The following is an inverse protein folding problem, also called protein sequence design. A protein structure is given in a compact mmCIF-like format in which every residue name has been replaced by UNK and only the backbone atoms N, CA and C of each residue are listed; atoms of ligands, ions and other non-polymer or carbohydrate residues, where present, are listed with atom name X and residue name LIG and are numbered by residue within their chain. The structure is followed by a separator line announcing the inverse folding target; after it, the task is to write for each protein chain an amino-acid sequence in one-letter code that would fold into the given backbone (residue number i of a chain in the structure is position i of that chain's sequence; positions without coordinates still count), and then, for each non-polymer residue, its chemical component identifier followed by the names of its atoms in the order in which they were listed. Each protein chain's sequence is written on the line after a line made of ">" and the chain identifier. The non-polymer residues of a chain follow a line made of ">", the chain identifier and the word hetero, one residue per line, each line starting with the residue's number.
data_IF_513913776239
#
_entry.id   IF_513913776239
#
_cell.length_a   1.000
_cell.length_b   1.000
_cell.length_c   1.000
_cell.angle_alpha   90.00
_cell.angle_beta   90.00
_cell.angle_gamma   90.00
#
_symmetry.space_group_name_H-M   'P 1'
#
loop_
_entity.id
_entity.type
_entity.pdbx_description
1 polymer ?
#
# COMPACT_ATOMS: atom_id res chain seq x y z
N UNK A 1 2.45 -0.37 -12.52
CA UNK A 1 1.20 0.57 -13.14
C UNK A 1 0.85 0.71 -14.12
N UNK A 2 0.57 0.34 -14.94
CA UNK A 2 -0.26 -0.23 -16.25
C UNK A 2 -1.83 -0.45 -16.27
N UNK A 3 -2.14 -1.39 -15.20
CA UNK A 3 -3.05 -1.89 -15.27
C UNK A 3 -4.09 -1.70 -13.93
N UNK A 4 -3.47 -1.45 -12.61
CA UNK A 4 -4.11 -1.11 -11.55
C UNK A 4 -4.97 -0.08 -11.65
N UNK A 5 -5.85 0.11 -10.83
CA UNK A 5 -6.79 1.46 -10.38
C UNK A 5 -5.62 2.26 -9.49
N UNK A 6 -5.73 3.58 -9.97
CA UNK A 6 -4.88 4.24 -9.09
C UNK A 6 -5.32 5.68 -8.34
N UNK A 7 -4.75 5.81 -7.51
CA UNK A 7 -5.49 7.04 -6.42
C UNK A 7 -5.11 8.10 -7.16
N UNK A 8 -6.60 9.24 -7.11
CA UNK A 8 -6.77 10.30 -8.12
C UNK A 8 -7.60 11.54 -7.01
N UNK A 9 -7.34 12.66 -7.92
CA UNK A 9 -8.55 13.43 -6.72
C UNK A 9 -7.74 14.00 -5.18
N UNK A 10 -8.74 15.13 -4.94
CA UNK A 10 -8.29 15.77 -3.56
C UNK A 10 -8.51 14.63 -2.12
N UNK A 11 -7.44 14.36 -1.49
CA UNK A 11 -7.40 13.39 -0.53
C UNK A 11 -8.89 14.09 0.61
N UNK A 12 -9.68 13.05 0.80
CA UNK A 12 -10.25 13.22 1.75
C UNK A 12 -10.26 12.90 3.00
N UNK A 13 -9.94 13.68 4.29
CA UNK A 13 -9.56 12.87 5.70
C UNK A 13 -10.93 11.97 6.04
N UNK A 14 -10.73 11.13 6.92
CA UNK A 14 -11.70 10.71 7.50
C UNK A 14 -10.80 9.82 9.45
N UNK A 15 -11.51 10.38 10.34
CA UNK A 15 -11.40 10.09 11.56
C UNK A 15 -11.48 8.83 12.22
N UNK A 16 -12.72 8.31 11.71
CA UNK A 16 -13.01 6.92 11.89
C UNK A 16 -12.96 5.40 11.10
N UNK A 17 -12.36 5.19 10.50
CA UNK A 17 -12.26 3.97 10.08
C UNK A 17 -12.52 2.21 10.56
N UNK A 18 -12.90 2.35 12.16
CA UNK A 18 -13.15 0.90 12.01
C UNK A 18 -14.38 0.14 11.53
N UNK A 19 -15.29 0.58 11.08
CA UNK A 19 -16.55 0.25 9.95
C UNK A 19 -16.64 0.03 8.75
N UNK A 20 -15.31 0.89 8.64
CA UNK A 20 -14.53 0.05 6.99
C UNK A 20 -14.05 -0.85 6.85
N UNK A 21 -14.48 -1.59 5.63
CA UNK A 21 -13.73 -2.47 5.21
C UNK A 21 -12.66 -2.25 4.05
N UNK A 22 -11.24 -2.79 4.49
CA UNK A 22 -10.14 -2.52 4.13
C UNK A 22 -10.18 -2.36 2.14
N UNK A 23 -10.68 -3.64 1.97
CA UNK A 23 -10.44 -4.03 0.19
C UNK A 23 -11.33 -3.17 -0.62
N UNK A 24 -12.19 -2.49 0.09
CA UNK A 24 -12.64 -1.07 -0.66
C UNK A 24 -12.01 -0.30 -0.78
N UNK A 25 -11.08 -0.07 0.08
CA UNK A 25 -10.50 1.23 -0.17
C UNK A 25 -9.20 1.38 -0.69
N UNK A 26 -8.62 2.79 -1.11
CA UNK A 26 -7.38 3.16 -1.75
C UNK A 26 -7.03 4.31 -1.37
N UNK A 27 -6.25 4.20 -0.59
CA UNK A 27 -5.64 4.76 0.91
C UNK A 27 -4.35 5.18 1.93
N UNK A 28 -4.21 5.79 2.38
CA UNK A 28 -3.21 6.34 2.92
C UNK A 28 -4.06 5.66 4.76
N UNK A 29 -3.55 4.86 5.37
CA UNK A 29 -4.36 4.33 6.82
C UNK A 29 -3.54 4.38 7.52
N UNK A 30 -3.81 5.07 8.95
CA UNK A 30 -3.12 4.57 10.03
C UNK A 30 -3.65 3.62 10.55
N UNK A 31 -3.10 2.64 10.95
CA UNK A 31 -3.69 1.28 11.35
C UNK A 31 -2.67 0.64 12.81
N UNK A 32 -3.62 0.49 13.78
CA UNK A 32 -3.20 -0.64 14.22
C UNK A 32 -3.08 -2.14 13.68
N UNK A 33 -1.67 -2.48 14.28
CA UNK A 33 -0.97 -3.84 13.94
C UNK A 33 -0.47 -4.68 14.84
N UNK A 34 -0.82 -6.05 14.50
CA UNK A 34 -0.26 -6.94 14.94
C UNK A 34 0.07 -8.30 13.95
N UNK A 35 2.09 -8.19 14.14
CA UNK A 35 2.36 -9.10 13.25
C UNK A 35 3.11 -10.38 14.00
N UNK A 36 2.54 -11.60 13.73
CA UNK A 36 2.55 -12.84 14.47
C UNK A 36 4.47 -13.36 15.09
N UNK A 37 4.64 -13.41 15.79
CA UNK A 37 6.25 -13.61 16.89
C UNK A 37 6.57 -14.45 15.81
N UNK A 38 6.04 -15.52 14.92
CA UNK A 38 6.44 -16.66 13.90
C UNK A 38 7.30 -16.43 12.30
N UNK A 39 6.50 -14.96 12.15
CA UNK A 39 7.02 -14.59 11.08
C UNK A 39 8.48 -14.25 10.55
N UNK A 40 9.78 -15.08 10.21
CA UNK A 40 10.91 -14.49 10.22
C UNK A 40 11.39 -13.51 9.55
N UNK A 41 10.46 -12.81 8.66
CA UNK A 41 10.87 -12.01 7.70
C UNK A 41 9.63 -10.55 7.68
N UNK A 42 9.76 -10.15 9.07
CA UNK A 42 8.25 -8.97 8.85
C UNK A 42 8.53 -8.10 7.72
N UNK A 43 7.05 -8.05 7.10
CA UNK A 43 6.77 -6.89 5.87
C UNK A 43 6.44 -5.26 6.60
N UNK A 44 6.22 -4.91 7.05
CA UNK A 44 5.80 -3.65 7.38
C UNK A 44 6.59 -2.64 7.85
N UNK A 45 7.62 -1.85 7.33
CA UNK A 45 8.24 -1.18 7.98
C UNK A 45 7.82 0.10 9.45
N UNK A 46 8.68 -0.17 10.22
CA UNK A 46 8.52 0.80 11.44
C UNK A 46 8.82 1.96 11.82
N UNK A 47 9.21 3.07 12.20
CA UNK A 47 10.05 4.09 12.25
C UNK A 47 10.47 4.08 13.95
N UNK A 48 11.31 3.67 14.22
CA UNK A 48 11.51 3.40 15.97
C UNK A 48 11.21 5.16 16.94
N UNK A 49 11.66 5.10 18.01
CA UNK A 49 12.19 6.38 18.66
C UNK A 49 13.41 6.54 18.66
N UNK A 50 14.35 6.06 17.58
CA UNK A 50 15.52 6.74 17.25
C UNK A 50 15.77 7.36 15.84
N UNK A 51 14.49 7.23 15.15
CA UNK A 51 13.98 7.37 13.65
C UNK A 51 15.05 6.64 12.95
N UNK A 52 14.89 5.18 13.43
CA UNK A 52 15.50 4.17 12.53
C UNK A 52 14.05 3.06 11.85
N UNK A 53 14.16 2.80 10.69
CA UNK A 53 13.40 1.74 10.39
C UNK A 53 13.93 0.37 10.82
N UNK A 54 12.86 0.12 10.88
CA UNK A 54 13.21 -1.06 11.66
C UNK A 54 11.69 -2.44 10.76
N UNK A 55 11.94 -3.94 11.44
CA UNK A 55 10.87 -4.41 10.38
C UNK A 55 10.30 -5.19 11.66
N UNK A 56 9.07 -5.03 12.92
CA UNK A 56 9.21 -5.40 13.98
C UNK A 56 8.31 -6.86 13.90
N UNK A 57 8.06 -8.10 14.74
CA UNK A 57 7.22 -8.68 14.84
C UNK A 57 6.57 -7.52 16.53
N UNK A 58 5.01 -8.65 16.86
CA UNK A 58 4.19 -7.89 17.68
C UNK A 58 3.52 -6.55 17.45
N UNK A 59 3.26 -5.78 18.03
CA UNK A 59 1.95 -4.59 18.08
C UNK A 59 2.84 -3.19 17.82
N UNK A 60 2.31 -2.48 16.66
CA UNK A 60 2.57 -1.07 16.49
C UNK A 60 1.63 -0.61 15.92
N UNK A 61 2.03 0.75 15.88
CA UNK A 61 1.03 1.69 15.16
C UNK A 61 1.81 2.59 14.14
N UNK A 62 1.04 2.20 12.88
CA UNK A 62 1.70 2.79 11.66
C UNK A 62 0.99 3.38 10.68
N UNK A 63 1.29 4.30 9.74
CA UNK A 63 0.59 4.72 8.55
C UNK A 63 1.14 3.98 7.07
N UNK A 64 0.19 3.34 6.77
CA UNK A 64 0.90 2.47 5.21
C UNK A 64 -0.53 3.26 4.28
N UNK A 65 0.34 2.48 3.30
CA UNK A 65 -0.85 2.66 2.05
C UNK A 65 -1.41 1.18 2.54
N UNK A 66 -3.11 1.45 1.95
CA UNK A 66 -4.57 0.02 1.99
C UNK A 66 -3.65 -1.28 1.00
N UNK A 67 -2.87 -1.47 -0.14
CA UNK A 67 -2.68 -2.21 -0.84
C UNK A 67 -0.91 -2.98 0.22
N UNK A 68 -0.61 -2.89 1.33
CA UNK A 68 0.64 -2.76 2.19
C UNK A 68 -0.23 -3.53 3.05
N UNK A 69 -1.14 -2.50 3.49
CA UNK A 69 -2.07 -3.69 5.23
C UNK A 69 -2.70 -4.84 4.26
N UNK A 70 -3.61 -4.67 3.17
CA UNK A 70 -4.04 -5.89 2.79
C UNK A 70 -3.27 -7.55 2.32
N UNK A 71 -1.91 -6.87 1.34
CA UNK A 71 -0.87 -7.77 1.80
C UNK A 71 -0.18 -8.77 3.16
N UNK A 72 -0.08 -7.72 3.94
CA UNK A 72 0.53 -7.90 5.53
C UNK A 72 -0.97 -8.65 5.92
N UNK A 73 -2.38 -8.58 6.00
CA UNK A 73 -3.20 -9.47 6.46
C UNK A 73 -3.23 -10.48 5.90
N UNK A 74 -2.96 -10.79 4.68
CA UNK A 74 -2.95 -12.27 3.81
C UNK A 74 -1.23 -12.98 4.31
N UNK A 75 -0.29 -12.31 4.88
CA UNK A 75 0.75 -12.83 5.40
C UNK A 75 0.21 -13.30 7.08
N UNK A 76 -1.13 -13.28 7.55
CA UNK A 76 -1.01 -13.46 8.47
C UNK A 76 -1.07 -12.54 9.97
N UNK A 77 -0.74 -11.15 9.66
CA UNK A 77 -0.98 -9.83 10.46
C UNK A 77 -2.71 -9.48 10.48
N UNK A 78 -2.83 -9.05 11.88
CA UNK A 78 -4.05 -8.72 12.39
C UNK A 78 -3.87 -7.05 11.78
N UNK A 79 -4.82 -6.26 10.98
CA UNK A 79 -5.04 -5.06 11.31
C UNK A 79 -5.78 -4.55 11.10
N UNK A 80 -6.38 -3.08 12.12
CA UNK A 80 -7.06 -2.30 12.75
C UNK A 80 -7.09 -1.25 12.04
N UNK A 81 -7.80 -0.35 11.14
CA UNK A 81 -7.88 0.50 10.26
C UNK A 81 -8.31 1.86 11.39
N UNK A 82 -7.38 2.75 11.83
CA UNK A 82 -8.03 3.62 12.92
C UNK A 82 -8.42 5.01 12.08
N UNK A 83 -7.45 5.88 11.08
CA UNK A 83 -7.86 6.80 10.82
C UNK A 83 -7.15 6.87 9.18
N UNK A 84 -7.21 8.03 8.55
CA UNK A 84 -6.75 8.00 7.06
C UNK A 84 -6.86 8.86 6.05
N UNK A 85 -6.60 8.95 4.53
CA UNK A 85 -7.03 9.75 3.75
C UNK A 85 -7.60 8.85 2.45
N UNK A 86 -8.46 9.43 2.45
CA UNK A 86 -9.11 8.81 1.12
C UNK A 86 -8.96 9.20 -0.31
N UNK A 87 -8.94 8.65 -1.35
CA UNK A 87 -8.50 8.61 -2.92
C UNK A 87 -10.06 7.98 -3.64
N UNK A 88 -9.86 8.93 -4.70
CA UNK A 88 -10.75 8.43 -5.58
C UNK A 88 -10.26 7.37 -6.62
N UNK A 89 -10.12 6.54 -6.87
CA UNK A 89 -10.16 5.36 -7.68
C UNK A 89 -10.16 5.88 -9.47
N UNK A 90 -8.89 5.53 -10.47
CA UNK A 90 -9.32 6.13 -11.53
C UNK A 90 -8.44 4.94 -12.10
N UNK A 91 -8.42 4.85 -13.62
CA UNK A 91 -7.98 4.01 -14.44
C UNK A 91 -6.18 4.55 -14.41
N UNK A 92 -5.51 4.02 -14.77
CA UNK A 92 -4.26 3.95 -14.66
C UNK A 92 -3.73 4.93 -15.67
N UNK A 93 -3.68 6.45 -15.32
CA UNK A 93 -3.31 7.68 -16.09
C UNK A 93 -1.45 7.22 -16.79
N UNK A 94 -1.03 6.28 -16.54
CA UNK A 94 0.10 5.82 -17.11
C UNK A 94 0.03 5.07 -18.40
N UNK A 95 -0.99 4.31 -18.46
CA UNK A 95 -1.47 2.90 -19.06
C UNK A 95 -0.71 3.14 -20.45
N UNK A 96 -0.97 4.20 -21.41
CA UNK A 96 -0.35 4.61 -22.37
C UNK A 96 0.96 4.66 -22.78
N UNK A 97 1.47 5.75 -21.56
CA UNK A 97 3.11 6.14 -21.10
C UNK A 97 3.93 4.94 -21.17
N UNK A 98 3.39 4.04 -20.04
CA UNK A 98 4.28 2.50 -19.97
C UNK A 98 3.98 1.46 -21.59
N UNK A 99 2.84 2.05 -21.86
CA UNK A 99 2.95 1.03 -23.36
C UNK A 99 3.55 1.50 -24.22
N UNK A 100 3.65 3.13 -24.55
CA UNK A 100 4.43 3.28 -25.55
C UNK A 100 6.28 3.05 -25.26
N UNK A 101 6.49 3.54 -24.23
CA UNK A 101 8.23 2.79 -23.77
C UNK A 101 8.44 1.22 -24.05
N UNK A 102 7.14 0.24 -23.64
CA UNK A 102 7.35 -1.49 -24.06
C UNK A 102 7.56 -1.61 -25.45
N UNK A 103 7.02 -1.08 -26.07
CA UNK A 103 6.68 -1.13 -27.81
C UNK A 103 7.80 -0.08 -27.84
N UNK A 104 8.89 0.95 -27.67
CA UNK A 104 10.02 0.85 -28.30
C UNK A 104 11.26 0.62 -27.64
N UNK A 105 11.31 -0.49 -26.18
CA UNK A 105 11.93 -1.07 -26.02
C UNK A 105 12.23 -2.22 -27.02
N UNK A 106 10.61 -2.88 -27.08
CA UNK A 106 11.06 -4.15 -28.10
C UNK A 106 11.69 -3.98 -29.49
N UNK A 107 11.15 -2.82 -30.31
CA UNK A 107 11.37 -2.04 -31.34
C UNK A 107 13.18 -2.23 -31.49
N UNK A 108 13.95 -1.81 -30.33
CA UNK A 108 15.29 -2.10 -30.34
C UNK A 108 15.60 -3.37 -29.99
N UNK A 109 15.07 -4.24 -29.36
CA UNK A 109 15.60 -5.43 -29.14
C UNK A 109 15.27 -6.31 -30.44
N UNK A 110 14.60 -5.83 -31.33
CA UNK A 110 14.15 -7.06 -32.48
C UNK A 110 15.60 -6.50 -34.12
N UNK A 111 15.89 -5.22 -33.88
CA UNK A 111 17.12 -4.55 -34.43
C UNK A 111 18.71 -5.26 -34.32
N UNK A 112 18.81 -6.48 -32.96
CA UNK A 112 20.13 -7.16 -33.09
C UNK A 112 20.01 -8.76 -33.25
#
# INVERSE_FOLDING_TARGET
>A
MKEFPMPSGVPVWHGNLEDKDLDSMLRFIEAYVVCPKTIKKPFLPYRDKNNTIIFPTGEFVGGYYSEELKYARGLGYTVVPISGYLFERMESPFKDFVSSLFKSRLEIGRTH
#
